data_IF_392069421110
#
_entry.id   IF_392069421110
#
_cell.length_a   1.000
_cell.length_b   1.000
_cell.length_c   1.000
_cell.angle_alpha   90.00
_cell.angle_beta   90.00
_cell.angle_gamma   90.00
#
_symmetry.space_group_name_H-M   'P 1'
#
loop_
_entity.id
_entity.type
_entity.pdbx_description
1 polymer ?
#
# COMPACT_ATOMS: atom_id res chain seq x y z
N UNK A 1 -11.02 -18.75 -11.60
CA UNK A 1 -9.96 -17.74 -11.46
C UNK A 1 -8.64 -17.82 -11.16
N UNK A 2 -8.02 -17.88 -12.19
CA UNK A 2 -6.63 -17.93 -11.53
C UNK A 2 -5.94 -16.57 -10.74
N UNK A 3 -5.22 -17.25 -9.98
CA UNK A 3 -4.90 -16.25 -8.64
C UNK A 3 -3.58 -15.31 -9.14
N UNK A 4 -4.01 -14.58 -9.02
CA UNK A 4 -3.37 -13.14 -9.51
C UNK A 4 -1.63 -13.44 -8.71
N UNK A 5 -0.87 -13.81 -9.60
CA UNK A 5 0.65 -13.92 -8.31
C UNK A 5 0.68 -12.80 -8.19
N UNK A 6 1.20 -12.58 -6.29
CA UNK A 6 1.77 -11.03 -5.78
C UNK A 6 2.59 -10.96 -6.58
N UNK A 7 3.04 -9.55 -6.91
CA UNK A 7 4.26 -8.84 -6.93
C UNK A 7 4.66 -7.39 -6.24
N UNK A 8 5.73 -7.52 -6.26
CA UNK A 8 6.49 -6.33 -5.40
C UNK A 8 5.80 -5.09 -6.17
N UNK A 9 5.19 -3.85 -6.11
CA UNK A 9 4.97 -2.75 -5.99
C UNK A 9 6.09 -1.24 -5.96
N UNK A 10 5.90 -1.38 -4.99
CA UNK A 10 6.96 -0.37 -4.54
C UNK A 10 7.59 -0.58 -3.29
N UNK A 11 8.99 0.23 -3.24
CA UNK A 11 9.89 -0.17 -1.82
C UNK A 11 10.60 1.10 -1.36
N UNK A 12 10.79 1.23 -0.47
CA UNK A 12 11.42 2.28 0.70
C UNK A 12 12.04 1.95 1.53
N UNK A 13 13.15 2.52 2.28
CA UNK A 13 13.73 2.28 3.43
C UNK A 13 13.89 3.37 4.28
N UNK A 14 13.39 3.38 5.65
CA UNK A 14 13.28 3.86 6.24
C UNK A 14 14.39 4.96 6.60
N UNK A 15 13.89 6.20 6.62
CA UNK A 15 14.48 7.88 7.17
C UNK A 15 15.99 7.65 7.71
N UNK A 16 15.54 7.06 8.75
CA UNK A 16 16.81 7.23 9.70
C UNK A 16 17.53 5.54 10.07
N UNK A 17 16.49 4.81 9.98
CA UNK A 17 17.15 3.39 10.41
C UNK A 17 17.88 2.36 8.71
N UNK A 18 18.96 2.16 9.23
CA UNK A 18 19.77 2.01 7.45
C UNK A 18 18.81 0.53 7.56
N UNK A 19 18.56 -0.47 9.03
CA UNK A 19 18.37 -1.78 9.03
C UNK A 19 17.06 -2.21 8.56
N UNK A 20 15.77 -1.13 8.37
CA UNK A 20 14.61 -1.13 7.96
C UNK A 20 14.03 -0.55 6.75
N UNK A 21 13.30 -1.28 6.38
CA UNK A 21 12.67 -0.77 4.70
C UNK A 21 11.30 -1.63 4.68
N UNK A 22 10.26 -0.91 3.78
CA UNK A 22 9.31 -1.04 3.56
C UNK A 22 9.16 -1.75 2.01
N UNK A 23 8.42 -2.79 1.35
CA UNK A 23 7.96 -2.89 0.49
C UNK A 23 6.20 -3.17 0.35
N UNK A 24 5.45 -2.81 -0.71
CA UNK A 24 4.12 -2.76 -0.50
C UNK A 24 4.18 -4.15 -2.05
N UNK A 25 2.56 -4.61 -2.16
CA UNK A 25 2.20 -5.47 -3.19
C UNK A 25 1.22 -5.26 -4.31
N UNK A 26 0.97 -5.90 -4.77
CA UNK A 26 -0.18 -6.06 -6.19
C UNK A 26 -1.72 -5.97 -5.15
N UNK A 27 -1.43 -7.15 -4.10
CA UNK A 27 -2.55 -7.36 -3.43
C UNK A 27 -2.82 -6.40 -2.08
N UNK A 28 -2.47 -4.76 -1.77
CA UNK A 28 -2.90 -4.40 -0.72
C UNK A 28 -1.81 -4.69 0.55
N UNK A 29 -1.09 -5.62 0.12
CA UNK A 29 -0.23 -5.33 1.74
C UNK A 29 1.20 -4.87 1.46
N UNK A 30 1.58 -4.41 2.94
CA UNK A 30 3.11 -3.54 2.99
C UNK A 30 3.43 -4.42 4.03
N UNK A 31 4.89 -4.73 3.94
CA UNK A 31 5.71 -5.54 4.28
C UNK A 31 7.14 -4.34 5.15
N UNK A 32 7.00 -4.53 5.96
CA UNK A 32 8.32 -3.82 6.72
C UNK A 32 9.08 -4.89 7.05
N UNK A 33 10.47 -5.16 6.84
CA UNK A 33 11.70 -5.99 7.14
C UNK A 33 12.97 -4.96 7.44
N UNK A 34 13.36 -6.10 9.03
CA UNK A 34 14.61 -5.58 9.14
C UNK A 34 15.80 -6.57 9.02
N UNK A 35 16.79 -6.30 8.25
CA UNK A 35 17.98 -6.85 7.58
C UNK A 35 18.81 -7.45 8.85
N UNK A 36 18.55 -6.60 9.85
CA UNK A 36 19.28 -7.14 11.28
C UNK A 36 19.08 -8.66 11.67
N UNK A 37 17.52 -9.04 11.65
CA UNK A 37 16.73 -10.23 12.44
C UNK A 37 17.47 -11.66 10.63
N UNK A 38 17.19 -10.93 9.75
CA UNK A 38 18.02 -12.34 8.70
C UNK A 38 18.63 -10.99 7.56
N UNK A 39 20.07 -11.90 6.93
CA UNK A 39 20.55 -11.32 6.05
C UNK A 39 19.71 -11.68 4.74
N UNK A 40 18.36 -12.71 4.79
CA UNK A 40 17.93 -12.81 3.22
C UNK A 40 16.38 -12.03 3.17
N UNK A 41 16.16 -11.41 4.06
CA UNK A 41 14.45 -10.64 4.88
C UNK A 41 13.58 -11.69 3.99
N UNK A 42 14.00 -13.01 4.25
CA UNK A 42 12.61 -13.58 3.91
C UNK A 42 11.24 -13.56 4.56
N UNK A 43 11.63 -12.89 5.77
CA UNK A 43 10.51 -13.04 6.61
C UNK A 43 10.42 -11.20 6.88
N UNK A 44 8.90 -10.66 6.92
CA UNK A 44 8.32 -9.62 7.57
C UNK A 44 8.95 -9.46 8.68
N UNK A 45 9.09 -8.52 8.92
CA UNK A 45 9.07 -7.90 10.53
C UNK A 45 7.64 -7.44 11.32
N UNK A 46 6.98 -6.85 9.94
CA UNK A 46 5.35 -6.52 10.41
C UNK A 46 4.49 -6.76 8.66
N UNK A 47 3.76 -6.89 8.97
CA UNK A 47 2.56 -6.63 8.28
C UNK A 47 1.90 -5.92 8.12
N UNK A 48 1.38 -4.86 7.27
CA UNK A 48 0.32 -4.16 7.23
C UNK A 48 -0.87 -4.23 6.11
N UNK A 49 -1.98 -4.93 6.68
CA UNK A 49 -3.10 -5.34 5.98
C UNK A 49 -4.22 -5.05 6.66
N UNK A 50 -5.62 -4.59 5.67
CA UNK A 50 -6.64 -4.33 6.34
C UNK A 50 -7.27 -5.32 6.23
N UNK A 51 -8.48 -6.18 7.24
CA UNK A 51 -8.79 -6.88 6.71
C UNK A 51 -10.39 -6.96 6.30
N UNK A 52 -10.31 -7.24 4.93
CA UNK A 52 -11.53 -7.23 3.54
C UNK A 52 -12.65 -7.82 4.06
N UNK A 53 -13.96 -7.62 4.10
CA UNK A 53 -14.82 -8.18 3.91
C UNK A 53 -15.27 -9.67 3.41
N UNK A 54 -14.95 -10.78 3.52
CA UNK A 54 -14.90 -11.57 2.05
C UNK A 54 -16.36 -11.56 0.95
N UNK A 55 -17.48 -10.73 1.98
CA UNK A 55 -18.53 -10.40 1.53
C UNK A 55 -18.50 -9.39 0.37
N UNK A 56 -17.38 -8.15 0.46
CA UNK A 56 -17.21 -6.86 0.05
C UNK A 56 -16.03 -7.17 -1.13
N UNK A 57 -15.99 -8.48 -1.50
CA UNK A 57 -15.01 -9.21 -2.24
C UNK A 57 -15.27 -9.19 -3.73
N UNK A 58 -14.75 -8.26 -4.86
CA UNK A 58 -15.64 -8.09 -5.92
C UNK A 58 -13.94 -8.38 -6.97
N UNK A 59 -13.94 -8.71 -8.56
CA UNK A 59 -13.27 -8.82 -9.03
C UNK A 59 -12.20 -7.56 -9.12
N UNK A 60 -12.58 -6.34 -9.00
CA UNK A 60 -12.42 -5.24 -9.35
C UNK A 60 -11.16 -5.17 -7.48
N UNK A 61 -11.76 -5.22 -6.40
CA UNK A 61 -11.32 -5.24 -5.05
C UNK A 61 -9.57 -5.54 -5.17
N UNK A 62 -9.37 -6.67 -6.03
CA UNK A 62 -7.55 -6.49 -6.21
C UNK A 62 -7.22 -6.03 -7.15
N UNK A 63 -7.76 -5.70 -8.11
CA UNK A 63 -7.13 -4.46 -8.93
C UNK A 63 -6.82 -2.97 -8.21
N UNK A 64 -7.95 -2.71 -7.34
CA UNK A 64 -7.57 -1.66 -7.06
C UNK A 64 -7.04 -1.06 -5.81
N UNK A 65 -6.94 -2.62 -4.69
CA UNK A 65 -6.35 -3.01 -3.56
C UNK A 65 -5.02 -2.89 -4.54
N UNK A 66 -4.27 -3.01 -5.08
CA UNK A 66 -2.68 -3.47 -5.85
C UNK A 66 -2.08 -1.28 -5.29
N UNK A 67 -1.18 -1.48 -4.24
CA UNK A 67 -0.38 -0.49 -3.59
C UNK A 67 0.51 0.09 -4.99
N UNK A 68 0.11 1.46 -5.44
CA UNK A 68 0.73 1.74 -6.48
C UNK A 68 2.25 2.77 -6.24
N UNK A 69 1.94 3.19 -4.64
CA UNK A 69 3.32 3.92 -4.22
C UNK A 69 3.36 4.14 -2.30
N UNK A 70 4.48 4.18 -1.78
CA UNK A 70 4.52 3.81 -0.50
C UNK A 70 5.79 4.89 0.10
N UNK A 71 5.53 5.77 1.08
CA UNK A 71 6.38 6.68 1.76
C UNK A 71 6.44 6.78 2.87
N UNK A 72 7.65 6.60 3.94
CA UNK A 72 7.81 7.00 5.07
C UNK A 72 7.10 8.41 5.34
N UNK A 73 7.23 9.03 6.31
CA UNK A 73 7.08 10.25 6.85
C UNK A 73 8.49 10.85 6.82
N UNK A 74 8.70 11.82 7.21
CA UNK A 74 10.02 12.39 7.69
C UNK A 74 10.58 11.69 9.06
N UNK A 75 9.62 11.64 9.70
CA UNK A 75 10.03 11.49 11.39
C UNK A 75 10.02 9.94 11.13
N UNK A 76 9.88 9.49 10.54
CA UNK A 76 9.85 7.31 9.46
C UNK A 76 8.75 7.33 11.26
N UNK A 77 7.97 8.00 11.54
CA UNK A 77 7.21 6.86 12.60
C UNK A 77 5.54 6.18 11.63
N UNK A 78 5.02 7.05 10.57
CA UNK A 78 3.83 6.55 9.35
C UNK A 78 4.50 6.30 8.35
N UNK A 79 3.77 5.51 7.40
CA UNK A 79 3.22 4.99 6.54
C UNK A 79 2.31 6.52 5.48
N UNK A 80 2.82 6.48 4.39
CA UNK A 80 1.74 6.95 3.34
C UNK A 80 1.63 6.21 2.15
N UNK A 81 0.45 5.21 1.87
CA UNK A 81 0.36 4.49 0.79
C UNK A 81 -0.78 4.49 -0.40
N UNK A 82 -0.11 4.69 -1.61
CA UNK A 82 -1.57 4.79 -2.55
C UNK A 82 -1.77 3.55 -2.83
N UNK A 83 -3.29 3.54 -2.92
CA UNK A 83 -4.29 2.70 -3.85
C UNK A 83 -4.91 3.36 -4.96
N UNK A 84 -5.77 2.30 -6.04
CA UNK A 84 -6.19 3.34 -7.07
C UNK A 84 -7.29 4.80 -6.63
N UNK A 85 -7.82 3.77 -5.30
CA UNK A 85 -9.38 5.40 -5.06
C UNK A 85 -8.82 5.71 -3.71
N UNK A 86 -7.37 5.45 -2.68
CA UNK A 86 -7.34 6.05 -1.42
C UNK A 86 -5.60 5.97 -1.50
N UNK A 87 -5.72 7.78 -0.49
CA UNK A 87 -4.50 7.45 0.40
C UNK A 87 -4.45 7.02 1.77
N UNK A 88 -3.54 6.48 1.80
CA UNK A 88 -4.14 5.66 3.56
C UNK A 88 -2.92 5.93 4.20
N UNK A 89 -2.86 6.78 5.43
CA UNK A 89 -1.40 6.54 6.67
C UNK A 89 -1.58 5.70 7.79
N UNK A 90 -0.60 4.93 7.96
CA UNK A 90 -0.32 3.97 8.78
C UNK A 90 0.64 3.77 9.50
N UNK A 91 0.12 4.22 11.27
CA UNK A 91 1.29 3.68 12.08
C UNK A 91 2.26 2.64 11.93
N UNK A 92 3.35 2.90 11.98
CA UNK A 92 4.50 1.33 12.32
C UNK A 92 4.07 0.89 13.45
N UNK A 93 3.57 1.32 14.67
CA UNK A 93 3.16 0.76 15.71
C UNK A 93 1.77 0.55 15.64
N UNK A 94 1.00 0.13 14.65
CA UNK A 94 -0.33 -0.22 14.46
C UNK A 94 -0.84 -1.18 13.00
N UNK A 95 -0.62 -1.93 13.11
CA UNK A 95 -0.45 -3.23 11.60
C UNK A 95 -1.68 -3.41 10.87
N UNK A 96 -3.31 -3.52 12.45
CA UNK A 96 -4.34 -4.07 11.65
C UNK A 96 -5.04 -3.29 10.83
N UNK A 97 -4.46 -1.83 10.71
CA UNK A 97 -5.78 -0.82 10.22
C UNK A 97 -4.98 0.64 9.63
N UNK A 98 -5.13 1.41 8.77
CA UNK A 98 -4.60 2.32 8.70
C UNK A 98 -4.79 3.73 9.94
N UNK A 99 -4.66 4.54 10.34
CA UNK A 99 -4.82 5.64 11.44
C UNK A 99 -5.70 6.75 10.38
N UNK A 100 -5.41 6.87 8.97
CA UNK A 100 -6.28 8.02 8.80
C UNK A 100 -6.21 7.12 6.83
N UNK A 101 -7.49 7.56 6.45
CA UNK A 101 -8.00 7.17 5.06
C UNK A 101 -8.36 8.44 4.40
N UNK A 102 -7.96 8.59 3.28
CA UNK A 102 -8.75 9.94 2.08
C UNK A 102 -9.05 9.53 0.97
N UNK A 103 -9.95 9.50 0.91
CA UNK A 103 -11.01 8.97 -0.48
C UNK A 103 -10.07 10.12 -1.67
N UNK A 104 -9.71 9.26 -2.53
CA UNK A 104 -9.09 10.68 -3.86
C UNK A 104 -10.24 10.35 -4.87
N UNK A 105 -10.21 9.32 -5.32
CA UNK A 105 -11.17 8.90 -6.50
C UNK A 105 -12.01 8.20 -6.57
N UNK A 106 -13.16 8.01 -5.09
CA UNK A 106 -14.30 7.29 -4.75
C UNK A 106 -15.80 8.23 -6.39
N UNK A 107 -15.33 9.24 -7.02
CA UNK A 107 -16.43 9.20 -7.47
C UNK A 107 -16.20 7.94 -8.72
N UNK A 108 -15.02 7.90 -9.30
CA UNK A 108 -14.63 6.69 -10.12
C UNK A 108 -15.01 5.34 -9.52
N UNK A 109 -15.52 5.00 -8.64
CA UNK A 109 -16.15 4.13 -8.22
C UNK A 109 -17.10 2.98 -9.30
N UNK A 110 -18.03 3.58 -9.53
CA UNK A 110 -19.14 3.38 -10.52
C UNK A 110 -18.87 3.16 -11.84
N UNK A 111 -17.28 3.56 -12.02
CA UNK A 111 -17.10 3.62 -13.45
C UNK A 111 -15.90 2.31 -13.79
N UNK A 112 -15.67 1.28 -12.89
CA UNK A 112 -14.63 0.56 -12.78
C UNK A 112 -14.37 -0.04 -13.82
N UNK A 113 -15.35 -0.47 -14.48
CA UNK A 113 -15.84 -1.28 -15.76
C UNK A 113 -15.11 -0.52 -16.68
N UNK A 114 -15.51 0.80 -17.12
CA UNK A 114 -14.90 1.73 -18.32
C UNK A 114 -13.29 2.03 -18.21
N UNK A 115 -12.77 2.23 -16.60
CA UNK A 115 -11.52 2.12 -16.05
C UNK A 115 -10.76 1.17 -16.82
N UNK A 116 -11.60 -0.01 -16.29
CA UNK A 116 -10.79 -1.79 -17.11
C UNK A 116 -10.69 -1.88 -18.37
N UNK A 117 -11.69 -1.49 -19.26
CA UNK A 117 -11.90 -1.95 -21.01
C UNK A 117 -10.72 -0.43 -21.44
N UNK A 118 -10.11 0.61 -20.77
CA UNK A 118 -9.76 1.35 -21.23
C UNK A 118 -7.98 1.04 -20.44
N UNK A 119 -7.20 0.23 -19.89
CA UNK A 119 -6.68 0.28 -19.16
C UNK A 119 -6.26 1.17 -18.08
N UNK A 120 -6.72 2.09 -17.67
CA UNK A 120 -6.52 3.56 -17.01
C UNK A 120 -7.23 2.78 -15.37
N UNK A 121 -7.31 2.00 -14.87
CA UNK A 121 -7.52 1.33 -14.08
C UNK A 121 -6.07 0.90 -13.67
N UNK A 122 -4.91 0.49 -14.48
CA UNK A 122 -3.84 0.10 -14.09
C UNK A 122 -2.93 1.34 -13.89
N UNK A 123 -3.24 2.12 -14.00
CA UNK A 123 -2.41 3.63 -13.76
C UNK A 123 -1.94 3.96 -12.25
N UNK A 124 -0.48 3.91 -12.25
CA UNK A 124 -0.37 3.67 -10.72
C UNK A 124 0.43 5.28 -10.11
N UNK A 125 -0.69 6.20 -9.64
CA UNK A 125 -0.63 7.28 -8.64
C UNK A 125 0.87 7.27 -7.60
N UNK A 126 2.00 7.80 -7.87
CA UNK A 126 2.01 8.68 -6.74
C UNK A 126 1.46 9.08 -5.50
N UNK A 127 2.70 9.46 -4.23
CA UNK A 127 2.16 9.87 -3.26
C UNK A 127 3.37 10.70 -2.55
N UNK A 128 3.01 11.78 -1.85
CA UNK A 128 4.31 12.53 -1.02
C UNK A 128 4.05 13.44 0.03
N UNK A 129 4.71 13.69 1.04
CA UNK A 129 4.52 14.12 2.43
C UNK A 129 4.80 16.10 2.21
N UNK A 130 4.24 16.69 2.47
CA UNK A 130 4.66 17.88 2.51
C UNK A 130 5.83 17.84 3.86
N UNK A 131 6.74 18.80 3.76
CA UNK A 131 7.96 18.79 4.45
C UNK A 131 7.48 19.08 5.66
N UNK A 132 6.77 19.29 6.17
CA UNK A 132 6.19 19.11 7.47
C UNK A 132 5.20 18.26 8.22
N UNK A 133 5.54 17.26 7.11
CA UNK A 133 4.10 16.26 7.28
C UNK A 133 2.81 16.16 7.83
N UNK A 134 2.26 17.58 7.31
CA UNK A 134 0.78 17.87 7.74
C UNK A 134 0.17 17.81 6.53
#
# INVERSE_FOLDING_TARGET
MEELTEVITAAEFHPTKCNEFVYSSSKGSIRLCDMRDKALCDQHAKLFEEAEDPQARSFFSEIIASVSDVKFSHDGRYLLTRDYLTVKVWDLHMESSPVETYPVHEHLRSKLCQLYENDSIFDKFECGWSGDDK
#
